data_IF_926794145561
#
_entry.id   IF_926794145561
#
_cell.length_a   1.000
_cell.length_b   1.000
_cell.length_c   1.000
_cell.angle_alpha   90.00
_cell.angle_beta   90.00
_cell.angle_gamma   90.00
#
_symmetry.space_group_name_H-M   'P 1'
#
loop_
_entity.id
_entity.type
_entity.pdbx_description
1 polymer ?
#
# COMPACT_ATOMS: atom_id res chain seq x y z
N UNK A 1 0.21 -3.73 -30.73
CA UNK A 1 -0.11 -5.27 -30.34
C UNK A 1 0.20 -5.34 -28.78
N UNK A 2 0.00 -5.95 -27.85
CA UNK A 2 0.20 -5.71 -26.96
C UNK A 2 0.94 -7.49 -26.54
N UNK A 3 2.87 -7.19 -26.51
CA UNK A 3 3.23 -8.26 -26.08
C UNK A 3 3.00 -8.85 -24.55
N UNK A 4 2.93 -10.74 -24.82
CA UNK A 4 2.68 -11.09 -24.27
C UNK A 4 4.17 -11.17 -22.96
N UNK A 5 4.35 -11.67 -21.82
CA UNK A 5 5.62 -12.44 -21.77
C UNK A 5 5.99 -13.53 -21.77
N UNK A 6 6.58 -14.55 -22.57
CA UNK A 6 7.01 -15.72 -22.90
C UNK A 6 6.54 -16.45 -21.64
N UNK A 7 5.94 -17.66 -21.93
CA UNK A 7 5.14 -18.16 -20.96
C UNK A 7 4.27 -17.36 -20.40
N UNK A 8 3.66 -16.73 -20.65
CA UNK A 8 2.59 -16.01 -19.44
C UNK A 8 1.05 -15.85 -20.60
N UNK A 9 0.22 -16.01 -19.98
CA UNK A 9 -0.74 -15.45 -20.60
C UNK A 9 -1.56 -14.01 -20.13
N UNK A 10 -0.95 -13.55 -19.63
CA UNK A 10 -0.98 -12.27 -19.26
C UNK A 10 -0.38 -11.28 -20.11
N UNK A 11 -0.83 -10.48 -20.51
CA UNK A 11 -0.20 -9.17 -21.38
C UNK A 11 1.08 -8.27 -19.80
N UNK A 12 2.11 -7.95 -20.72
CA UNK A 12 3.16 -7.28 -19.83
C UNK A 12 2.43 -5.69 -19.15
N UNK A 13 1.38 -5.39 -20.09
CA UNK A 13 0.94 -3.55 -20.08
C UNK A 13 -0.49 -4.35 -18.75
N UNK A 14 -0.75 -5.44 -18.76
CA UNK A 14 -1.37 -5.10 -17.66
C UNK A 14 -0.99 -5.71 -16.55
N UNK A 15 0.29 -6.50 -16.51
CA UNK A 15 0.78 -6.82 -15.07
C UNK A 15 1.27 -5.23 -14.71
N UNK A 16 1.65 -4.47 -15.18
CA UNK A 16 2.13 -3.51 -15.28
C UNK A 16 1.39 -2.71 -14.30
N UNK A 17 0.19 -2.46 -15.16
CA UNK A 17 -0.89 -1.01 -14.73
C UNK A 17 -1.18 -2.01 -13.15
N UNK A 18 -1.60 -3.15 -13.13
CA UNK A 18 -1.84 -3.79 -11.32
C UNK A 18 -1.04 -3.76 -10.84
N UNK A 19 0.39 -3.59 -10.92
CA UNK A 19 1.41 -3.05 -9.93
C UNK A 19 1.27 -1.93 -9.42
N UNK A 20 0.70 -1.03 -10.76
CA UNK A 20 1.02 0.23 -10.32
C UNK A 20 -0.32 0.63 -9.25
N UNK A 21 -1.45 -0.07 -10.02
CA UNK A 21 -2.67 0.24 -9.16
C UNK A 21 -2.54 -0.43 -7.36
N UNK A 22 -1.88 -1.35 -7.40
CA UNK A 22 -1.42 -2.07 -5.77
C UNK A 22 -0.40 -0.94 -5.14
N UNK A 23 0.41 -0.44 -5.72
CA UNK A 23 1.57 0.58 -5.72
C UNK A 23 0.93 2.02 -5.03
N UNK A 24 -0.41 2.22 -6.13
CA UNK A 24 -0.79 3.91 -5.72
C UNK A 24 -2.02 3.46 -4.52
N UNK A 25 -2.70 2.01 -4.74
CA UNK A 25 -3.47 1.84 -2.99
C UNK A 25 -2.33 1.82 -1.73
N UNK A 26 -1.48 1.35 -1.89
CA UNK A 26 -0.55 0.97 -0.81
C UNK A 26 -0.16 2.64 -0.50
N UNK A 27 0.37 3.37 -1.39
CA UNK A 27 0.71 4.65 -1.10
C UNK A 27 -0.43 5.45 -0.46
N UNK A 28 -1.66 5.42 -1.01
CA UNK A 28 -2.89 6.24 -0.39
C UNK A 28 -3.05 5.71 0.80
N UNK A 29 -3.08 4.14 1.60
CA UNK A 29 -3.04 3.97 2.82
C UNK A 29 -2.13 4.33 3.41
N UNK A 30 -0.56 4.54 3.33
CA UNK A 30 0.27 4.99 3.49
C UNK A 30 0.12 6.68 4.21
N UNK A 31 -0.21 7.16 3.66
CA UNK A 31 -0.47 8.94 3.92
C UNK A 31 -1.97 8.88 4.39
N UNK A 32 -3.27 8.02 4.47
CA UNK A 32 -4.15 8.22 5.70
C UNK A 32 -3.69 7.75 6.88
N UNK A 33 -2.57 6.53 6.98
CA UNK A 33 -2.35 6.73 8.09
C UNK A 33 -0.97 7.99 9.03
N UNK A 34 -0.72 8.98 7.77
CA UNK A 34 0.43 9.66 7.69
C UNK A 34 -0.13 10.95 7.99
N UNK A 35 -1.79 11.60 7.41
CA UNK A 35 -2.37 12.52 7.15
C UNK A 35 -2.66 13.07 8.35
N UNK A 36 -2.86 14.54 8.63
CA UNK A 36 -3.52 15.51 9.57
C UNK A 36 -4.46 14.52 10.76
N UNK A 37 -5.48 13.86 9.52
CA UNK A 37 -6.35 13.25 10.82
C UNK A 37 -5.53 11.56 11.52
N UNK A 38 -4.27 11.94 11.20
CA UNK A 38 -3.19 10.90 12.17
C UNK A 38 -4.13 9.73 13.51
N UNK A 39 -4.46 8.56 12.95
CA UNK A 39 -5.86 8.78 13.65
C UNK A 39 -5.52 7.67 14.30
N UNK A 40 -4.44 7.86 15.38
CA UNK A 40 -3.99 7.44 16.60
C UNK A 40 -2.42 6.53 15.44
N UNK A 41 -2.30 6.96 14.90
CA UNK A 41 -0.69 6.51 13.94
C UNK A 41 0.22 7.14 14.33
N UNK A 42 1.63 6.94 15.11
CA UNK A 42 2.26 7.71 15.01
C UNK A 42 3.62 7.48 14.10
N UNK A 43 4.74 7.64 13.91
CA UNK A 43 5.98 7.41 13.40
C UNK A 43 7.02 7.53 14.44
N UNK A 44 7.67 6.56 14.45
CA UNK A 44 8.73 6.51 15.05
C UNK A 44 9.99 6.45 14.56
N UNK A 45 11.20 7.99 14.66
CA UNK A 45 11.82 8.07 14.19
C UNK A 45 13.03 6.97 14.33
N UNK A 46 13.13 6.38 15.29
CA UNK A 46 13.94 4.98 15.84
C UNK A 46 14.11 3.91 15.31
N UNK A 47 12.82 3.42 15.70
CA UNK A 47 12.67 2.31 14.55
C UNK A 47 11.87 2.13 13.03
N UNK A 48 11.86 3.60 12.71
CA UNK A 48 11.91 3.87 11.35
C UNK A 48 10.42 3.06 10.98
N UNK A 49 9.20 2.92 11.68
CA UNK A 49 8.03 2.10 11.77
C UNK A 49 6.75 3.24 12.17
N UNK A 50 5.95 2.99 12.09
CA UNK A 50 4.31 3.54 12.48
C UNK A 50 4.07 2.35 13.86
N UNK A 51 3.93 3.28 14.74
CA UNK A 51 3.71 2.91 16.31
C UNK A 51 1.53 3.10 16.18
N UNK A 52 0.81 2.11 16.78
CA UNK A 52 -0.51 2.74 16.74
C UNK A 52 -0.53 1.85 17.94
N UNK A 53 -1.70 1.92 18.64
CA UNK A 53 -3.23 1.15 19.56
C UNK A 53 -3.09 -0.15 19.19
N UNK A 54 -2.64 -1.12 19.42
CA UNK A 54 -3.05 -2.95 19.08
C UNK A 54 -4.83 -2.66 18.60
N UNK A 55 -5.74 -1.64 19.53
CA UNK A 55 -7.27 -2.18 19.22
C UNK A 55 -7.45 -1.02 17.98
N UNK A 56 -6.14 -0.33 17.89
CA UNK A 56 -6.76 0.98 16.33
C UNK A 56 -6.59 0.07 15.25
N UNK A 57 -5.16 -0.58 15.19
CA UNK A 57 -4.59 -1.19 14.42
C UNK A 57 -5.78 -2.68 13.53
N UNK A 58 -6.41 -3.24 15.17
CA UNK A 58 -7.20 -4.65 14.43
C UNK A 58 -8.65 -3.82 14.18
N UNK A 59 -8.87 -2.53 14.19
CA UNK A 59 -10.22 -1.86 13.57
C UNK A 59 -9.71 -1.27 12.03
N UNK A 60 -8.66 -0.99 11.98
CA UNK A 60 -8.20 -0.49 10.66
C UNK A 60 -8.04 -1.83 9.35
N UNK A 61 -7.69 -2.86 10.29
CA UNK A 61 -7.07 -4.12 9.70
C UNK A 61 -8.41 -4.93 8.61
N UNK A 62 -9.93 -4.77 9.22
CA UNK A 62 -11.15 -5.13 9.32
C UNK A 62 -11.66 -5.53 7.73
#
# INVERSE_FOLDING_TARGET
MAEKLPGCQARATTVIDCIIKTLKRTFQTMIEMWGPACNGFGWNNETKCIITKKELFNNWVR
#
